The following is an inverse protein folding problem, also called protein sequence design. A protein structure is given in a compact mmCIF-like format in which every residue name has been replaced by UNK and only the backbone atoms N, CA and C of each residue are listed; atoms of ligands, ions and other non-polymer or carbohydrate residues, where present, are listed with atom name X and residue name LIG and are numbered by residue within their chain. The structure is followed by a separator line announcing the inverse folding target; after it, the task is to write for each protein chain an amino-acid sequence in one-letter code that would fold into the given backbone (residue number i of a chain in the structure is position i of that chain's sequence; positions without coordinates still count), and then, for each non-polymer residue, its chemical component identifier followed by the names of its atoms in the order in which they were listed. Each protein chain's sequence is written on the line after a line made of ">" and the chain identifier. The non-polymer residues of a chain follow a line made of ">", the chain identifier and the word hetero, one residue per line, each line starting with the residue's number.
data_IF_101750356418
#
_entry.id   IF_101750356418
#
_cell.length_a   1.000
_cell.length_b   1.000
_cell.length_c   1.000
_cell.angle_alpha   90.00
_cell.angle_beta   90.00
_cell.angle_gamma   90.00
#
_symmetry.space_group_name_H-M   'P 1'
#
loop_
_entity.id
_entity.type
_entity.pdbx_description
1 polymer ?
#
# COMPACT_ATOMS: atom_id res chain seq x y z
N UNK A 1 8.33 18.50 15.83
CA UNK A 1 7.18 18.00 15.35
C UNK A 1 7.63 17.45 13.34
N UNK A 2 7.93 16.40 13.38
CA UNK A 2 8.05 15.99 12.03
C UNK A 2 6.66 15.84 11.34
N UNK A 3 6.47 16.58 9.80
CA UNK A 3 5.15 17.12 9.11
C UNK A 3 5.10 15.22 9.11
N UNK A 4 3.38 15.08 9.07
CA UNK A 4 2.72 14.04 8.74
C UNK A 4 2.76 13.30 7.40
N UNK A 5 2.97 12.26 6.65
CA UNK A 5 3.02 11.77 5.69
C UNK A 5 1.70 12.70 4.74
N UNK A 6 0.62 12.49 5.09
CA UNK A 6 -0.12 13.71 4.04
C UNK A 6 -0.33 14.93 4.28
N UNK A 7 0.47 15.74 4.90
CA UNK A 7 1.09 16.99 4.46
C UNK A 7 2.15 17.03 3.96
N UNK A 8 3.36 16.04 3.61
CA UNK A 8 4.31 16.37 2.53
C UNK A 8 3.73 15.68 1.44
N UNK A 9 3.09 14.53 1.10
CA UNK A 9 2.18 14.38 -0.30
C UNK A 9 1.14 15.71 -0.67
N UNK A 10 0.60 16.77 -0.06
CA UNK A 10 0.01 17.68 0.12
C UNK A 10 1.16 18.92 -0.72
N UNK A 11 2.12 19.41 -0.21
CA UNK A 11 3.25 19.66 -1.08
C UNK A 11 3.68 19.27 -2.01
N UNK A 12 3.91 18.35 -2.24
CA UNK A 12 4.27 17.66 -3.65
C UNK A 12 3.18 18.00 -4.50
N UNK A 13 1.62 17.50 -4.33
CA UNK A 13 0.44 17.97 -5.21
C UNK A 13 0.30 19.19 -5.36
N UNK A 14 0.82 20.15 -4.44
CA UNK A 14 1.04 21.63 -4.91
C UNK A 14 1.93 22.31 -5.51
N UNK A 15 3.18 21.32 -6.14
CA UNK A 15 4.15 21.47 -6.68
C UNK A 15 5.21 22.87 -5.91
N UNK A 16 4.97 22.82 -3.99
CA UNK A 16 5.88 23.23 -3.23
C UNK A 16 7.05 22.26 -3.28
N UNK A 17 6.71 20.84 -3.74
CA UNK A 17 7.68 20.21 -3.36
C UNK A 17 8.05 19.19 -4.38
N UNK A 18 9.31 19.48 -5.30
CA UNK A 18 9.94 19.01 -6.74
C UNK A 18 10.24 17.07 -6.61
N UNK A 19 10.22 17.03 -5.74
CA UNK A 19 10.21 15.37 -5.05
C UNK A 19 8.97 14.73 -5.96
N UNK A 20 9.66 13.77 -6.57
CA UNK A 20 8.19 12.81 -7.66
C UNK A 20 7.27 11.80 -6.70
N UNK A 21 6.28 11.73 -6.48
CA UNK A 21 5.26 10.87 -5.49
C UNK A 21 5.32 9.61 -6.39
N UNK A 22 5.72 8.56 -5.40
CA UNK A 22 5.94 6.71 -6.19
C UNK A 22 5.00 6.63 -5.70
N UNK A 23 3.81 6.18 -5.97
CA UNK A 23 2.69 5.02 -5.52
C UNK A 23 3.15 4.06 -5.87
N UNK A 24 3.86 2.48 -5.02
CA UNK A 24 4.28 1.49 -5.56
C UNK A 24 3.94 0.33 -4.72
N UNK A 25 3.07 -0.79 -4.73
CA UNK A 25 3.16 -2.00 -4.38
C UNK A 25 2.37 -3.23 -5.17
N UNK A 26 2.42 -4.54 -3.68
CA UNK A 26 1.70 -5.51 -4.60
C UNK A 26 0.26 -4.93 -5.18
N UNK A 27 0.18 -6.14 -6.00
CA UNK A 27 -1.47 -5.76 -7.12
C UNK A 27 -2.30 -5.86 -6.08
N UNK A 28 -2.56 -7.06 -4.88
CA UNK A 28 -3.00 -7.08 -3.70
C UNK A 28 -2.41 -7.83 -2.83
N UNK A 29 -2.97 -7.72 -1.46
CA UNK A 29 -2.09 -8.57 -0.53
C UNK A 29 -2.93 -8.89 0.35
N UNK A 30 -2.83 -10.44 0.07
CA UNK A 30 -3.18 -12.03 0.86
C UNK A 30 -2.92 -12.45 1.69
N UNK A 31 -0.90 -12.33 1.52
CA UNK A 31 -0.71 -12.81 3.48
C UNK A 31 0.24 -11.27 3.52
N UNK A 32 0.04 -11.16 5.30
CA UNK A 32 0.68 -10.34 5.84
C UNK A 32 2.42 -10.28 5.77
N UNK A 33 2.59 -11.64 5.94
CA UNK A 33 4.30 -11.76 6.07
C UNK A 33 5.16 -11.20 5.39
N UNK A 34 4.60 -11.85 3.93
CA UNK A 34 5.17 -11.22 2.58
C UNK A 34 4.93 -9.66 2.47
N UNK A 35 3.75 -9.29 3.05
CA UNK A 35 3.31 -7.67 2.90
C UNK A 35 4.50 -6.89 4.09
N UNK A 36 5.09 -7.25 5.25
CA UNK A 36 5.53 -6.64 6.01
C UNK A 36 6.82 -6.86 5.79
N UNK A 37 7.41 -7.83 5.11
CA UNK A 37 8.66 -8.06 4.27
C UNK A 37 9.01 -7.09 3.33
N UNK A 38 7.86 -7.06 2.17
CA UNK A 38 8.29 -5.96 1.14
C UNK A 38 7.91 -4.29 1.77
N UNK A 39 7.44 -4.00 2.83
CA UNK A 39 7.37 -3.03 3.22
C UNK A 39 9.08 -2.89 4.30
N UNK A 40 9.54 -3.19 4.81
CA UNK A 40 10.65 -3.12 5.06
C UNK A 40 12.20 -3.04 3.79
N UNK A 41 11.60 -3.72 3.29
CA UNK A 41 12.50 -3.53 1.58
C UNK A 41 12.21 -2.08 0.96
N UNK A 42 11.12 -2.04 1.57
CA UNK A 42 10.71 -0.21 0.45
C UNK A 42 10.53 0.48 1.35
N UNK A 43 11.09 0.41 2.82
CA UNK A 43 11.47 1.46 3.51
C UNK A 43 12.87 1.76 3.18
N UNK A 44 13.90 0.56 3.01
CA UNK A 44 15.29 1.04 2.77
C UNK A 44 14.99 1.97 1.60
N UNK A 45 14.61 1.30 0.92
CA UNK A 45 14.60 2.34 -0.54
C UNK A 45 13.90 3.97 -0.40
N UNK A 46 12.58 3.88 0.30
CA UNK A 46 12.33 5.24 0.92
C UNK A 46 13.17 6.33 1.05
N UNK A 47 14.16 5.79 2.25
CA UNK A 47 15.43 6.30 2.52
C UNK A 47 16.55 6.41 1.61
N UNK A 48 17.31 6.04 1.27
CA UNK A 48 17.84 5.84 -0.16
C UNK A 48 17.59 7.04 -1.22
N UNK A 49 16.45 7.39 -1.51
CA UNK A 49 15.80 8.11 -2.23
C UNK A 49 15.02 9.38 -1.97
N UNK A 50 14.93 9.55 -0.79
CA UNK A 50 14.12 10.69 -0.03
C UNK A 50 14.45 11.90 -0.49
N UNK A 51 15.42 12.19 -1.15
CA UNK A 51 15.86 13.41 -1.20
C UNK A 51 15.25 13.72 -3.15
N UNK A 52 14.67 12.81 -3.81
CA UNK A 52 14.27 12.54 -5.00
C UNK A 52 12.75 12.37 -5.21
N UNK A 53 12.56 11.25 -4.58
CA UNK A 53 11.53 10.24 -4.36
C UNK A 53 10.37 10.56 -2.91
N UNK A 54 9.51 10.72 -3.16
CA UNK A 54 8.18 10.17 -1.90
C UNK A 54 7.59 9.01 -2.34
N UNK A 55 8.16 7.90 -1.64
CA UNK A 55 7.82 6.62 -1.82
C UNK A 55 6.41 6.24 -0.87
N UNK A 56 5.33 5.66 -1.21
CA UNK A 56 4.23 5.10 -1.30
C UNK A 56 3.62 3.90 -0.98
N UNK A 57 3.57 3.16 0.11
CA UNK A 57 3.23 1.33 -0.09
C UNK A 57 1.48 1.48 -0.65
N UNK A 58 1.26 1.10 -1.63
CA UNK A 58 0.10 0.46 -2.50
C UNK A 58 -0.18 -0.58 -1.40
N UNK A 59 -1.47 -0.34 -0.38
CA UNK A 59 -2.04 -1.82 0.11
C UNK A 59 -3.29 -1.84 -0.06
N UNK A 60 -3.50 -2.39 -0.79
CA UNK A 60 -5.12 -3.31 -1.38
C UNK A 60 -5.57 -4.56 -0.97
N UNK A 61 -6.50 -4.83 -0.06
CA UNK A 61 -6.48 -5.59 0.90
C UNK A 61 -7.85 -6.43 0.20
N UNK A 62 -8.44 -5.45 -0.98
CA UNK A 62 -9.23 -6.22 -2.01
C UNK A 62 -9.26 -6.28 -3.36
N UNK A 63 -9.15 -6.99 -4.57
CA UNK A 63 -9.81 -6.25 -5.56
C UNK A 63 -11.06 -6.18 -5.90
N UNK A 64 -11.74 -5.31 -6.07
CA UNK A 64 -13.45 -5.59 -6.62
C UNK A 64 -13.53 -6.22 -8.15
N UNK A 65 -14.21 -7.26 -7.57
CA UNK A 65 -14.37 -7.96 -8.99
C UNK A 65 -15.96 -7.97 -9.03
N UNK A 66 -15.95 -7.93 -10.67
CA UNK A 66 -17.51 -7.18 -10.84
C UNK A 66 -17.95 -8.69 -11.96
N UNK A 67 -18.26 -9.80 -10.98
CA UNK A 67 -19.08 -10.84 -11.22
C UNK A 67 -18.71 -11.44 -9.76
N UNK A 68 -19.80 -12.09 -9.61
CA UNK A 68 -19.88 -12.67 -7.91
C UNK A 68 -19.17 -13.97 -7.80
N UNK A 69 -18.37 -13.42 -6.57
CA UNK A 69 -16.69 -13.89 -6.28
C UNK A 69 -16.03 -13.56 -5.06
N UNK A 70 -16.16 -13.78 -3.83
CA UNK A 70 -15.17 -13.99 -2.94
C UNK A 70 -14.77 -12.53 -2.08
N UNK A 71 -15.36 -11.86 -1.27
CA UNK A 71 -15.14 -10.38 -0.72
C UNK A 71 -14.23 -10.45 0.62
N UNK A 72 -12.89 -10.98 0.09
CA UNK A 72 -11.98 -10.77 1.26
C UNK A 72 -11.99 -11.02 2.45
N UNK A 73 -10.75 -11.34 3.16
CA UNK A 73 -10.53 -11.54 4.62
C UNK A 73 -11.38 -10.61 5.60
N UNK A 74 -11.65 -9.48 5.55
CA UNK A 74 -12.54 -9.05 6.38
C UNK A 74 -14.02 -9.42 6.43
N UNK A 75 -14.33 -10.45 5.73
CA UNK A 75 -15.69 -11.08 5.62
C UNK A 75 -15.76 -12.69 5.90
N UNK A 76 -14.56 -12.84 6.40
CA UNK A 76 -14.56 -14.54 6.36
C UNK A 76 -13.05 -14.96 6.95
N UNK A 77 -12.53 -15.28 8.02
CA UNK A 77 -11.47 -14.80 8.99
C UNK A 77 -10.95 -17.23 8.96
N UNK A 78 -12.21 -18.05 8.88
CA UNK A 78 -11.98 -19.44 8.24
C UNK A 78 -11.98 -19.99 7.21
N UNK A 79 -12.53 -19.16 6.14
CA UNK A 79 -11.93 -20.16 4.96
C UNK A 79 -13.05 -21.64 4.93
N UNK A 80 -13.74 -21.90 5.56
CA UNK A 80 -14.87 -23.20 5.23
C UNK A 80 -15.89 -22.40 4.24
N UNK A 81 -15.18 -22.99 2.89
CA UNK A 81 -16.25 -23.57 1.83
C UNK A 81 -16.29 -24.77 2.49
N UNK A 82 -17.86 -25.51 2.73
CA UNK A 82 -18.03 -26.71 2.97
C UNK A 82 -19.78 -26.66 1.68
N UNK A 83 -19.09 -27.09 0.16
CA UNK A 83 -20.58 -27.72 -0.30
C UNK A 83 -21.46 -28.24 0.72
N UNK A 84 -22.72 -28.36 0.53
CA UNK A 84 -23.45 -29.15 1.11
C UNK A 84 -25.21 -28.68 0.93
#
# INVERSE_FOLDING_TARGET
>A
MSPTPAAELKKILNGEDKRLLVIIGPCSIHDLTAAMEYATRLQSLRNQYQSRLEIVMRTYFEKPRTVVGWKGLISDPDLTAAIG
#
